data_IF_967643358770
#
_entry.id   IF_967643358770
#
_cell.length_a   1.000
_cell.length_b   1.000
_cell.length_c   1.000
_cell.angle_alpha   90.00
_cell.angle_beta   90.00
_cell.angle_gamma   90.00
#
_symmetry.space_group_name_H-M   'P 1'
#
loop_
_entity.id
_entity.type
_entity.pdbx_description
1 polymer ?
#
# COMPACT_ATOMS: atom_id res chain seq x y z
N UNK A 1 1.12 17.24 -27.58
CA UNK A 1 1.33 17.41 -25.99
C UNK A 1 2.53 16.05 -26.15
N UNK A 2 3.45 16.74 -26.54
CA UNK A 2 5.09 15.60 -26.67
C UNK A 2 5.62 15.26 -25.45
N UNK A 3 5.60 14.58 -24.45
CA UNK A 3 6.50 13.97 -23.19
C UNK A 3 6.60 12.73 -22.75
N UNK A 4 5.84 11.68 -23.77
CA UNK A 4 5.27 10.46 -23.35
C UNK A 4 6.47 9.47 -23.32
N UNK A 5 7.02 9.59 -23.90
CA UNK A 5 8.30 8.57 -24.18
C UNK A 5 9.35 8.48 -23.36
N UNK A 6 9.97 9.45 -22.65
CA UNK A 6 11.56 9.89 -21.56
C UNK A 6 11.36 10.14 -20.39
N UNK A 7 9.50 9.73 -19.80
CA UNK A 7 9.83 9.93 -18.28
C UNK A 7 10.21 8.56 -17.25
N UNK A 8 11.14 8.99 -17.00
CA UNK A 8 12.20 8.07 -15.77
C UNK A 8 11.45 7.60 -15.26
N UNK A 9 10.54 7.94 -14.60
CA UNK A 9 9.22 7.75 -13.26
C UNK A 9 8.04 7.53 -13.79
N UNK A 10 7.92 7.17 -14.85
CA UNK A 10 5.93 6.70 -15.50
C UNK A 10 5.80 5.45 -14.59
N UNK A 11 6.84 4.60 -14.63
CA UNK A 11 6.19 2.73 -14.02
C UNK A 11 5.92 3.43 -12.77
N UNK A 12 7.33 4.16 -11.95
CA UNK A 12 6.72 4.37 -10.14
C UNK A 12 5.69 5.22 -10.25
N UNK A 13 5.47 6.35 -11.03
CA UNK A 13 4.01 7.26 -10.59
C UNK A 13 2.98 6.21 -10.97
N UNK A 14 2.66 5.39 -11.46
CA UNK A 14 1.75 4.56 -11.98
C UNK A 14 1.90 3.51 -10.56
N UNK A 15 2.43 2.68 -10.66
CA UNK A 15 2.49 2.00 -9.10
C UNK A 15 1.67 3.18 -7.88
N UNK A 16 2.26 4.18 -7.49
CA UNK A 16 2.18 5.17 -6.38
C UNK A 16 0.45 5.05 -6.57
N UNK A 17 -0.03 5.88 -7.64
CA UNK A 17 -1.74 5.53 -7.98
C UNK A 17 -2.14 4.42 -7.69
N UNK A 18 -1.49 3.58 -8.14
CA UNK A 18 -2.31 2.16 -7.97
C UNK A 18 -2.17 1.85 -6.76
N UNK A 19 -1.34 1.66 -5.69
CA UNK A 19 -1.10 1.71 -4.58
C UNK A 19 -2.19 2.40 -3.34
N UNK A 20 -2.36 3.94 -4.40
CA UNK A 20 -3.07 5.50 -3.45
C UNK A 20 -4.40 4.82 -3.57
N UNK A 21 -5.05 4.45 -4.61
CA UNK A 21 -6.19 3.69 -4.67
C UNK A 21 -6.54 2.81 -4.35
N UNK A 22 -5.97 1.34 -4.26
CA UNK A 22 -6.25 0.42 -3.76
C UNK A 22 -6.39 0.08 -2.08
N UNK A 23 -5.09 0.29 -1.62
CA UNK A 23 -4.41 0.44 -0.40
C UNK A 23 -4.51 1.34 0.55
N UNK A 24 -4.37 2.68 -0.11
CA UNK A 24 -4.80 3.80 0.53
C UNK A 24 -6.15 4.26 0.83
N UNK A 25 -6.85 4.15 -0.12
CA UNK A 25 -8.32 4.47 -0.24
C UNK A 25 -8.87 3.15 0.57
N UNK A 26 -9.07 2.38 -0.58
CA UNK A 26 -9.72 1.16 -1.04
C UNK A 26 -9.83 0.40 0.57
N UNK A 27 -8.75 0.01 0.88
CA UNK A 27 -8.71 -0.73 1.74
C UNK A 27 -8.75 0.19 3.12
N UNK A 28 -8.20 1.56 2.93
CA UNK A 28 -8.42 2.18 4.32
C UNK A 28 -10.19 2.91 4.63
N UNK A 29 -10.59 3.02 3.51
CA UNK A 29 -12.00 3.20 3.66
C UNK A 29 -12.83 2.12 4.28
N UNK A 30 -12.70 0.73 3.25
CA UNK A 30 -13.24 -0.63 3.96
C UNK A 30 -12.96 -0.70 5.40
N UNK A 31 -11.61 -0.35 5.92
CA UNK A 31 -10.96 -0.67 7.56
C UNK A 31 -11.64 0.39 8.07
N UNK A 32 -11.94 1.55 7.62
CA UNK A 32 -12.68 2.84 8.11
C UNK A 32 -14.16 2.71 8.74
N UNK A 33 -14.67 2.12 7.45
CA UNK A 33 -16.24 1.79 7.84
C UNK A 33 -16.79 0.52 8.67
N UNK A 34 -15.90 -0.64 8.39
CA UNK A 34 -15.85 -1.78 8.88
C UNK A 34 -17.12 -2.34 9.07
N UNK A 35 -17.10 -2.63 7.61
CA UNK A 35 -18.68 -3.64 7.61
C UNK A 35 -18.00 -5.19 8.40
N UNK A 36 -18.65 -5.27 9.58
CA UNK A 36 -18.69 -6.73 10.29
C UNK A 36 -19.14 -7.47 9.24
N UNK A 37 -20.19 -7.84 8.54
CA UNK A 37 -20.81 -9.00 7.86
C UNK A 37 -19.69 -8.97 7.02
N UNK A 38 -19.48 -8.47 6.23
CA UNK A 38 -18.30 -8.51 5.21
C UNK A 38 -17.30 -9.38 5.77
N UNK A 39 -16.37 -8.46 6.43
CA UNK A 39 -15.19 -9.20 7.08
C UNK A 39 -15.78 -10.72 8.07
N UNK A 40 -16.78 -10.69 8.14
CA UNK A 40 -16.99 -12.14 9.19
C UNK A 40 -16.94 -13.06 7.75
N UNK A 41 -17.73 -12.61 6.90
CA UNK A 41 -17.86 -13.33 5.71
C UNK A 41 -16.37 -13.98 4.91
N UNK A 42 -15.56 -12.97 5.43
CA UNK A 42 -14.36 -13.41 5.23
C UNK A 42 -13.43 -13.97 5.71
N UNK A 43 -14.29 -14.59 7.43
CA UNK A 43 -13.24 -14.98 7.94
C UNK A 43 -11.96 -13.87 8.93
N UNK A 44 -12.29 -12.85 8.62
CA UNK A 44 -11.62 -12.09 8.86
C UNK A 44 -11.69 -11.71 10.15
N UNK A 45 -11.21 -11.98 11.55
CA UNK A 45 -11.81 -11.35 13.22
C UNK A 45 -10.67 -10.65 13.69
N UNK A 46 -10.80 -8.85 12.71
CA UNK A 46 -9.99 -8.10 13.15
C UNK A 46 -10.30 -7.87 14.64
N UNK A 47 -9.98 -7.62 15.93
CA UNK A 47 -9.46 -7.08 16.97
C UNK A 47 -11.10 -6.46 17.59
N UNK A 48 -10.07 -4.83 17.47
CA UNK A 48 -11.49 -4.00 18.30
C UNK A 48 -11.92 -3.14 16.89
N UNK A 49 -13.06 -2.75 16.48
CA UNK A 49 -13.37 -2.12 15.60
C UNK A 49 -12.92 -0.87 15.37
N UNK A 50 -12.64 0.33 16.94
CA UNK A 50 -11.47 0.64 16.87
C UNK A 50 -9.99 0.69 16.09
N UNK A 51 -9.52 -0.08 16.36
CA UNK A 51 -8.09 -0.49 15.62
C UNK A 51 -7.90 -0.44 14.08
N UNK A 52 -8.96 -1.26 13.70
CA UNK A 52 -9.51 -1.39 12.20
C UNK A 52 -9.52 0.14 12.00
N UNK A 53 -10.23 1.01 12.23
CA UNK A 53 -10.79 2.33 12.13
C UNK A 53 -9.28 3.03 12.00
N UNK A 54 -8.79 3.28 13.32
CA UNK A 54 -7.50 3.83 13.45
C UNK A 54 -6.21 3.44 11.94
N UNK A 55 -6.23 2.40 11.80
CA UNK A 55 -5.79 1.62 10.93
C UNK A 55 -6.40 2.30 9.14
N UNK A 56 -7.46 2.33 8.75
CA UNK A 56 -8.33 2.32 8.16
C UNK A 56 -7.83 4.35 7.83
N UNK A 57 -7.74 4.92 9.01
CA UNK A 57 -7.82 6.28 9.02
C UNK A 57 -6.05 6.23 8.52
N UNK A 58 -4.51 5.67 8.99
CA UNK A 58 -3.57 5.79 8.36
C UNK A 58 -3.34 5.23 7.16
N UNK A 59 -4.38 4.63 6.76
CA UNK A 59 -4.09 4.18 5.59
C UNK A 59 -4.76 5.12 4.04
N UNK A 60 -5.38 5.75 4.38
CA UNK A 60 -6.18 6.94 3.43
C UNK A 60 -5.03 8.08 3.65
N UNK A 61 -4.46 8.19 5.20
CA UNK A 61 -3.72 9.63 5.12
C UNK A 61 -2.11 8.96 3.89
N UNK A 62 -1.93 7.80 4.26
CA UNK A 62 -0.66 7.23 3.46
C UNK A 62 -0.95 7.38 1.78
N UNK A 63 -2.30 6.85 1.36
CA UNK A 63 -3.14 7.11 0.32
C UNK A 63 -2.86 8.46 -0.74
N UNK A 64 -3.03 9.03 0.12
CA UNK A 64 -3.73 10.64 -0.25
C UNK A 64 -1.93 11.43 -0.61
N UNK A 65 -1.60 11.02 0.50
CA UNK A 65 0.03 11.22 0.35
C UNK A 65 0.43 10.62 -0.86
N UNK A 66 0.52 9.66 -1.32
CA UNK A 66 1.08 8.79 -2.29
C UNK A 66 0.48 9.52 -3.83
N UNK A 67 -0.88 9.65 -3.68
CA UNK A 67 -1.43 10.36 -4.77
C UNK A 67 -0.87 11.84 -4.91
N UNK A 68 -0.89 12.25 -4.26
CA UNK A 68 -0.17 14.07 -4.17
C UNK A 68 1.35 13.62 -4.96
N UNK A 69 2.17 12.80 -4.13
CA UNK A 69 3.58 12.62 -4.97
C UNK A 69 3.42 11.98 -6.43
N UNK A 70 2.38 10.98 -6.75
CA UNK A 70 2.35 11.08 -8.36
C UNK A 70 1.96 11.96 -8.97
N UNK A 71 1.50 13.03 -8.61
CA UNK A 71 1.13 14.20 -9.48
C UNK A 71 2.14 15.36 -9.46
N UNK A 72 3.50 15.18 -8.44
CA UNK A 72 4.69 15.89 -8.66
C UNK A 72 5.59 16.11 -9.52
N UNK A 73 5.88 17.05 -10.72
CA UNK A 73 6.50 17.08 -11.89
C UNK A 73 8.07 16.57 -11.05
N UNK A 74 8.51 16.52 -10.19
CA UNK A 74 9.54 15.28 -9.98
C UNK A 74 9.60 14.93 -8.49
N UNK A 75 9.31 13.41 -8.58
CA UNK A 75 9.58 13.09 -7.53
C UNK A 75 10.44 13.27 -6.31
N UNK A 76 10.01 14.10 -5.42
CA UNK A 76 10.91 14.15 -4.16
C UNK A 76 11.30 12.65 -3.40
N UNK A 77 12.59 12.56 -2.94
CA UNK A 77 12.92 11.22 -2.18
C UNK A 77 12.78 10.97 -0.69
N UNK A 78 11.96 12.11 -0.24
CA UNK A 78 11.34 11.44 1.17
C UNK A 78 9.58 10.98 0.40
N UNK A 79 9.30 11.21 -0.53
CA UNK A 79 8.07 10.83 -1.06
C UNK A 79 8.07 9.16 -1.15
N UNK A 80 9.21 9.07 -1.51
CA UNK A 80 9.68 7.29 -2.29
C UNK A 80 10.03 6.87 -0.79
N UNK A 81 10.69 7.48 -0.05
CA UNK A 81 11.01 7.06 1.57
C UNK A 81 9.94 6.00 1.92
N UNK A 82 8.50 7.51 2.10
CA UNK A 82 7.60 7.05 2.78
C UNK A 82 6.77 5.83 2.05
N UNK A 83 6.86 6.21 0.89
CA UNK A 83 5.98 4.84 -0.07
C UNK A 83 6.87 3.74 0.25
N UNK A 84 8.28 3.39 0.42
CA UNK A 84 8.72 1.96 0.86
C UNK A 84 8.73 1.88 2.08
N UNK A 85 8.85 2.49 3.34
CA UNK A 85 8.57 2.59 4.53
C UNK A 85 7.07 2.26 4.39
N UNK A 86 6.04 2.69 4.85
CA UNK A 86 4.83 2.28 4.46
C UNK A 86 4.42 0.53 3.96
N UNK A 87 4.62 0.94 2.70
CA UNK A 87 4.49 -0.25 1.99
C UNK A 87 5.32 -1.32 2.65
N UNK A 88 6.56 -1.25 2.80
CA UNK A 88 7.21 -2.09 3.82
C UNK A 88 6.96 -2.91 4.96
N UNK A 89 6.28 -1.88 5.86
CA UNK A 89 5.78 -2.02 6.84
C UNK A 89 4.57 -2.84 6.83
N UNK A 90 3.76 -2.83 5.69
CA UNK A 90 2.34 -3.62 5.70
C UNK A 90 2.70 -4.81 5.48
N UNK A 91 3.63 -4.84 4.19
CA UNK A 91 4.59 -6.40 3.78
C UNK A 91 4.80 -7.02 4.70
N UNK A 92 6.00 -6.73 5.69
CA UNK A 92 6.18 -7.41 6.70
C UNK A 92 5.03 -7.78 7.15
N UNK A 93 4.03 -7.09 7.91
CA UNK A 93 3.25 -7.45 9.34
C UNK A 93 2.41 -8.42 8.62
N UNK A 94 2.16 -8.69 7.17
CA UNK A 94 0.93 -9.51 6.65
C UNK A 94 2.01 -10.95 6.73
N UNK A 95 3.57 -10.98 6.34
CA UNK A 95 4.63 -11.59 6.71
C UNK A 95 4.44 -12.66 8.30
N UNK A 96 4.67 -11.45 8.91
CA UNK A 96 4.49 -12.27 10.14
C UNK A 96 3.21 -12.75 10.62
N UNK A 97 2.40 -11.97 10.12
CA UNK A 97 0.74 -12.70 10.63
C UNK A 97 0.91 -14.28 9.77
N UNK A 98 0.96 -14.30 8.59
CA UNK A 98 0.95 -15.53 7.95
C UNK A 98 2.24 -16.43 8.50
N UNK A 99 3.77 -16.18 8.88
CA UNK A 99 4.18 -17.46 9.77
C UNK A 99 3.79 -17.46 11.21
N UNK A 100 2.77 -16.56 11.78
CA UNK A 100 2.19 -17.02 13.44
C UNK A 100 1.06 -18.03 12.64
N UNK A 101 0.53 -17.99 11.74
CA UNK A 101 -0.05 -18.79 11.30
C UNK A 101 -1.68 -18.16 11.33
N UNK A 102 -1.71 -17.20 11.56
CA UNK A 102 -3.50 -16.40 11.60
C UNK A 102 -4.04 -16.22 10.64
N UNK A 103 -4.07 -16.91 9.17
CA UNK A 103 -4.53 -17.10 8.32
C UNK A 103 -4.69 -18.10 7.92
N UNK A 104 -4.34 -19.17 8.27
CA UNK A 104 -4.69 -20.70 8.58
C UNK A 104 -6.56 -20.86 8.33
N UNK A 105 -7.03 -20.09 9.19
CA UNK A 105 -8.63 -20.12 8.79
C UNK A 105 -9.21 -18.61 8.36
N UNK A 106 -8.10 -18.28 7.34
CA UNK A 106 -9.21 -17.42 6.63
C UNK A 106 -9.86 -17.81 4.95
N UNK A 107 -11.25 -17.17 4.56
CA UNK A 107 -11.47 -17.39 3.63
C UNK A 107 -10.60 -17.24 2.29
N UNK A 108 -10.93 -18.14 1.20
CA UNK A 108 -9.85 -18.13 0.40
C UNK A 108 -10.14 -17.07 -0.36
N UNK A 109 -11.42 -16.34 -0.42
CA UNK A 109 -11.51 -14.53 -0.78
C UNK A 109 -10.52 -13.90 0.02
N UNK A 110 -10.93 -14.28 1.50
CA UNK A 110 -10.05 -13.21 2.14
C UNK A 110 -8.90 -13.03 1.45
N UNK A 111 -8.04 -14.19 1.71
CA UNK A 111 -6.63 -14.81 1.60
C UNK A 111 -5.97 -14.20 -0.22
N UNK A 112 -7.21 -14.18 -0.80
CA UNK A 112 -6.78 -13.33 -2.40
C UNK A 112 -6.39 -11.98 -2.25
N UNK A 113 -7.49 -11.51 -1.43
CA UNK A 113 -7.13 -9.79 -1.30
C UNK A 113 -6.10 -9.48 -0.28
N UNK A 114 -5.60 -10.29 0.37
CA UNK A 114 -4.42 -10.54 1.44
C UNK A 114 -3.41 -10.80 0.07
N UNK A 115 -3.36 -11.25 -0.36
CA UNK A 115 -2.28 -11.69 -1.49
C UNK A 115 -2.08 -10.31 -2.33
N UNK A 116 -2.97 -10.08 -2.65
CA UNK A 116 -3.33 -8.72 -3.72
C UNK A 116 -2.69 -7.72 -3.23
N UNK A 117 -2.98 -6.65 -1.69
CA UNK A 117 -2.22 -6.39 -1.13
C UNK A 117 -0.78 -6.09 -0.59
N UNK A 118 -0.47 -7.53 -0.42
CA UNK A 118 1.11 -7.86 -0.49
C UNK A 118 1.62 -7.73 -1.49
N UNK A 119 1.09 -8.26 -2.89
CA UNK A 119 1.80 -7.73 -4.18
C UNK A 119 1.77 -6.19 -4.74
N UNK A 120 0.77 -5.33 -4.59
CA UNK A 120 0.82 -3.98 -4.54
C UNK A 120 1.81 -3.71 -3.50
N UNK A 121 1.77 -4.11 -2.48
CA UNK A 121 3.04 -2.98 -1.71
C UNK A 121 4.34 -3.77 -2.01
N UNK A 122 4.78 -4.89 -2.19
CA UNK A 122 6.02 -5.35 -2.58
C UNK A 122 6.56 -4.69 -3.74
N UNK A 123 5.56 -4.61 -5.06
CA UNK A 123 5.71 -4.31 -5.97
C UNK A 123 5.98 -2.52 -6.32
N UNK A 124 5.34 -1.61 -5.12
CA UNK A 124 5.29 -0.22 -5.00
C UNK A 124 6.88 0.07 -4.05
N UNK A 125 7.53 -0.79 -3.25
CA UNK A 125 8.69 -1.09 -2.45
C UNK A 125 9.78 -1.10 -3.85
N UNK A 126 10.19 -2.29 -4.61
CA UNK A 126 10.55 -2.83 -5.96
C UNK A 126 10.56 -1.44 -6.48
N UNK A 127 10.31 -1.09 -7.22
CA UNK A 127 10.08 -0.24 -8.30
C UNK A 127 10.59 0.93 -7.55
N UNK A 128 10.17 1.75 -5.86
CA UNK A 128 10.56 2.76 -5.85
C UNK A 128 11.89 3.09 -4.83
N UNK A 129 12.71 1.39 -4.36
CA UNK A 129 13.72 1.88 -3.79
C UNK A 129 14.94 1.96 -4.81
N UNK A 130 15.10 1.65 -6.04
CA UNK A 130 16.14 2.02 -7.13
C UNK A 130 16.51 3.57 -7.58
N UNK A 131 15.10 4.11 -7.27
CA UNK A 131 14.96 5.72 -7.37
C UNK A 131 15.65 6.17 -6.72
N UNK A 132 15.58 6.01 -5.52
CA UNK A 132 16.80 6.53 -3.84
C UNK A 132 17.53 6.96 -4.14
N UNK A 133 18.21 5.19 -4.96
CA UNK A 133 19.63 4.86 -4.80
C UNK A 133 20.26 5.72 -5.62
N UNK A 134 19.35 5.94 -6.64
CA UNK A 134 20.18 6.47 -7.80
C UNK A 134 20.25 8.24 -7.74
N UNK A 135 19.58 8.88 -6.53
CA UNK A 135 19.85 10.12 -6.09
C UNK A 135 20.87 10.41 -5.03
N UNK A 136 20.44 9.32 -4.38
CA UNK A 136 22.12 9.03 -3.32
C UNK A 136 23.32 9.04 -3.82
N UNK A 137 24.05 8.71 -5.01
CA UNK A 137 24.79 8.18 -5.76
C UNK A 137 25.43 9.45 -6.80
N UNK A 138 24.10 10.61 -7.04
CA UNK A 138 24.30 11.49 -7.45
C UNK A 138 24.82 13.50 -6.92
N UNK A 139 24.88 13.33 -5.67
CA UNK A 139 25.33 14.08 -4.61
C UNK A 139 26.61 13.41 -4.21
#
# INVERSE_FOLDING_TARGET
MAYTFTDHYRAARLCLRVDAVLIGLGLGLLLLAYPRDLFADAGITLGSAWTARVGGGALIGLGIGLLAASMESDLHPAWLLAAVAGNGAISISLLIAYFEGEMAELHPIGAGVLVVVFMVCILTVALSAPHIRRRASQQ
#
